data_IF_188765952014
#
_entry.id   IF_188765952014
#
_cell.length_a   1.000
_cell.length_b   1.000
_cell.length_c   1.000
_cell.angle_alpha   90.00
_cell.angle_beta   90.00
_cell.angle_gamma   90.00
#
_symmetry.space_group_name_H-M   'P 1'
#
loop_
_entity.id
_entity.type
_entity.pdbx_description
1 polymer ?
#
# COMPACT_ATOMS: atom_id res chain seq x y z
N UNK A 1 13.37 -34.70 -9.68
CA UNK A 1 12.78 -33.72 -10.01
C UNK A 1 12.15 -32.61 -9.67
N UNK A 2 12.60 -31.38 -9.63
CA UNK A 2 12.26 -30.59 -8.37
C UNK A 2 11.28 -29.14 -9.09
N UNK A 3 10.21 -29.42 -8.63
CA UNK A 3 9.22 -28.10 -9.49
C UNK A 3 8.89 -27.04 -7.85
N UNK A 4 10.03 -26.72 -6.99
CA UNK A 4 9.82 -25.74 -6.40
C UNK A 4 10.10 -24.10 -6.85
N UNK A 5 10.79 -23.47 -8.14
CA UNK A 5 11.70 -22.34 -8.84
C UNK A 5 10.46 -21.43 -9.10
N UNK A 6 8.95 -21.68 -9.82
CA UNK A 6 8.60 -20.50 -10.06
C UNK A 6 7.89 -19.01 -9.13
N UNK A 7 8.09 -18.85 -7.77
CA UNK A 7 7.53 -17.91 -6.60
C UNK A 7 8.55 -16.92 -6.88
N UNK A 8 9.83 -17.40 -6.91
CA UNK A 8 11.11 -16.61 -5.72
C UNK A 8 11.71 -15.74 -7.52
N UNK A 9 11.53 -16.35 -8.67
CA UNK A 9 11.74 -15.35 -9.92
C UNK A 9 10.61 -14.01 -10.03
N UNK A 10 9.88 -14.17 -9.45
CA UNK A 10 9.07 -12.67 -9.96
C UNK A 10 8.75 -12.02 -9.20
N UNK A 11 9.14 -12.10 -8.09
CA UNK A 11 9.53 -10.53 -7.26
C UNK A 11 10.66 -10.23 -7.29
N UNK A 12 12.21 -10.81 -7.56
CA UNK A 12 13.09 -10.37 -8.22
C UNK A 12 12.81 -9.39 -9.26
N UNK A 13 12.20 -9.92 -10.05
CA UNK A 13 11.97 -9.03 -11.23
C UNK A 13 11.86 -6.89 -10.91
N UNK A 14 11.18 -6.72 -9.53
CA UNK A 14 10.70 -5.82 -9.37
C UNK A 14 11.72 -4.74 -9.42
N UNK A 15 12.82 -4.90 -8.84
CA UNK A 15 13.93 -4.54 -8.59
C UNK A 15 15.10 -3.97 -9.74
N UNK A 16 14.81 -4.45 -10.84
CA UNK A 16 16.36 -4.02 -12.07
C UNK A 16 15.65 -2.78 -12.69
N UNK A 17 14.76 -2.22 -13.19
CA UNK A 17 14.58 -1.41 -14.34
C UNK A 17 14.95 0.00 -14.09
N UNK A 18 15.39 0.90 -12.94
CA UNK A 18 15.48 1.81 -12.54
C UNK A 18 16.81 2.67 -12.63
N UNK A 19 17.08 2.96 -14.41
CA UNK A 19 18.50 3.52 -14.41
C UNK A 19 18.03 5.21 -14.22
N UNK A 20 18.57 6.29 -14.08
CA UNK A 20 18.22 7.48 -13.91
C UNK A 20 18.80 8.24 -14.89
N UNK A 21 17.68 9.01 -15.70
CA UNK A 21 18.52 10.17 -16.87
C UNK A 21 18.54 11.20 -16.44
N UNK A 22 19.27 11.91 -16.48
CA UNK A 22 20.17 13.45 -15.90
C UNK A 22 19.26 14.57 -16.41
N UNK A 23 19.15 15.36 -15.31
CA UNK A 23 18.84 16.76 -15.11
C UNK A 23 18.29 17.72 -16.18
N UNK A 24 18.11 19.00 -15.58
CA UNK A 24 17.16 19.58 -14.26
C UNK A 24 16.44 21.01 -15.17
N UNK A 25 15.38 21.13 -14.47
CA UNK A 25 14.54 22.86 -14.05
C UNK A 25 14.42 22.85 -12.77
N UNK A 26 14.60 24.25 -12.00
CA UNK A 26 13.93 24.49 -11.15
C UNK A 26 12.75 25.06 -11.34
N UNK A 27 11.30 25.17 -10.90
CA UNK A 27 10.47 26.15 -10.80
C UNK A 27 10.44 26.34 -9.30
N UNK A 28 10.02 27.25 -8.37
CA UNK A 28 9.63 27.86 -7.53
C UNK A 28 8.04 27.68 -7.38
N UNK A 29 7.09 27.33 -6.83
CA UNK A 29 5.86 27.54 -6.20
C UNK A 29 6.17 27.57 -4.76
N UNK A 30 5.73 28.57 -4.22
CA UNK A 30 5.71 29.05 -2.59
C UNK A 30 4.20 28.77 -2.65
N UNK A 31 3.06 27.68 -1.86
CA UNK A 31 1.90 28.29 -1.58
C UNK A 31 1.82 27.31 -0.14
N UNK A 32 1.65 28.77 0.87
CA UNK A 32 1.76 28.29 2.46
C UNK A 32 0.25 27.88 2.88
N UNK A 33 0.14 26.32 3.81
CA UNK A 33 -0.87 26.80 5.00
C UNK A 33 -1.55 24.89 4.43
N UNK A 34 -0.84 24.20 5.15
CA UNK A 34 -0.94 23.06 6.03
C UNK A 34 0.30 22.40 6.44
N UNK A 35 1.44 23.16 7.50
CA UNK A 35 2.31 22.21 7.86
C UNK A 35 2.03 20.69 8.68
N UNK A 36 1.97 19.84 8.19
CA UNK A 36 1.70 18.55 9.16
C UNK A 36 3.91 18.56 8.98
N UNK A 37 4.04 18.93 10.30
CA UNK A 37 5.84 18.54 10.64
C UNK A 37 5.66 17.34 10.62
N UNK A 38 6.03 16.57 9.48
CA UNK A 38 6.82 15.44 9.62
C UNK A 38 8.26 15.60 10.51
N UNK A 39 8.28 15.16 11.62
CA UNK A 39 9.28 14.96 12.43
C UNK A 39 10.12 14.02 12.53
N UNK A 40 10.73 13.51 11.23
CA UNK A 40 11.67 12.51 11.43
C UNK A 40 12.94 12.49 11.96
N UNK A 41 13.37 11.05 12.86
CA UNK A 41 14.71 11.21 13.39
C UNK A 41 15.42 11.22 12.65
N UNK A 42 16.89 11.53 13.14
CA UNK A 42 18.07 11.20 12.49
C UNK A 42 18.46 10.70 11.75
N UNK A 43 18.14 9.30 11.30
CA UNK A 43 18.72 8.11 10.87
C UNK A 43 17.55 8.26 9.32
N UNK A 44 16.46 8.77 9.04
CA UNK A 44 15.45 8.98 8.50
C UNK A 44 15.82 9.92 6.84
N UNK A 45 16.91 10.87 7.38
CA UNK A 45 17.43 11.97 5.75
C UNK A 45 17.68 10.78 5.02
N UNK A 46 18.75 9.91 5.36
CA UNK A 46 19.48 9.38 4.05
C UNK A 46 18.42 8.30 3.48
N UNK A 47 16.99 7.77 3.79
CA UNK A 47 16.35 7.27 3.38
C UNK A 47 15.50 7.79 2.69
N UNK A 48 15.00 8.57 2.75
CA UNK A 48 14.13 9.86 1.89
C UNK A 48 14.65 10.44 0.45
N UNK A 49 16.24 10.68 0.76
CA UNK A 49 16.79 10.80 -0.17
C UNK A 49 17.11 9.60 -1.57
N UNK A 50 16.92 8.43 -0.76
CA UNK A 50 17.19 7.46 -2.07
C UNK A 50 15.53 6.71 -2.44
N UNK A 51 14.92 7.13 -1.57
CA UNK A 51 13.61 6.34 -1.82
C UNK A 51 13.01 6.84 -3.38
N UNK A 52 12.16 5.77 -3.98
CA UNK A 52 12.06 6.27 -5.33
C UNK A 52 10.41 6.74 -4.96
N UNK A 53 9.65 6.66 -4.12
CA UNK A 53 8.47 7.08 -3.80
C UNK A 53 8.61 9.00 -3.36
N UNK A 54 9.43 8.93 -2.63
CA UNK A 54 9.53 10.49 -2.20
C UNK A 54 10.42 10.70 -3.17
N UNK A 55 10.90 10.53 -4.45
CA UNK A 55 11.26 11.37 -5.65
C UNK A 55 10.16 11.78 -6.39
N UNK A 56 9.19 10.40 -6.51
CA UNK A 56 7.91 10.79 -7.38
C UNK A 56 6.96 12.00 -6.53
N UNK A 57 6.78 11.78 -5.33
CA UNK A 57 6.41 12.56 -4.56
C UNK A 57 6.57 14.22 -5.02
N UNK A 58 7.99 14.24 -4.94
CA UNK A 58 8.67 15.74 -4.96
C UNK A 58 8.69 16.04 -6.47
N UNK A 59 8.13 14.93 -7.35
CA UNK A 59 8.11 15.43 -8.62
C UNK A 59 9.81 15.07 -9.74
N UNK A 60 10.72 15.03 -8.78
CA UNK A 60 11.90 14.58 -9.10
C UNK A 60 12.04 12.97 -9.97
N UNK A 61 10.68 12.38 -10.07
CA UNK A 61 11.66 11.22 -11.40
C UNK A 61 9.38 10.82 -11.44
N UNK A 62 9.61 10.41 -12.60
CA UNK A 62 8.07 10.31 -13.70
C UNK A 62 7.27 9.60 -12.99
N UNK A 63 5.68 9.37 -13.26
CA UNK A 63 5.32 8.61 -12.57
C UNK A 63 3.81 9.03 -13.35
N UNK A 64 3.10 8.18 -13.96
CA UNK A 64 1.49 8.32 -13.93
C UNK A 64 0.38 8.24 -12.85
N UNK A 65 0.60 9.55 -12.42
CA UNK A 65 -0.77 9.97 -10.78
C UNK A 65 -2.06 9.63 -11.79
N UNK A 66 -2.73 8.91 -11.27
CA UNK A 66 -4.02 9.07 -10.96
C UNK A 66 -4.99 9.46 -10.02
N UNK A 67 -4.68 10.04 -8.88
CA UNK A 67 -5.46 10.77 -7.85
C UNK A 67 -4.12 11.22 -7.46
N UNK A 68 -4.35 12.66 -6.39
CA UNK A 68 -3.40 13.07 -5.45
C UNK A 68 -3.92 14.17 -4.32
N UNK A 69 -3.88 14.21 -3.13
CA UNK A 69 -4.34 14.98 -2.14
C UNK A 69 -3.37 15.29 -1.57
N UNK A 70 -3.90 16.19 -0.54
CA UNK A 70 -2.76 16.87 0.81
C UNK A 70 -1.77 15.25 1.13
N UNK A 71 -2.28 14.45 1.35
CA UNK A 71 -1.79 13.68 2.29
C UNK A 71 -1.33 12.00 1.82
N UNK A 72 -2.04 11.63 0.48
CA UNK A 72 -1.25 10.87 -0.34
C UNK A 72 -1.46 11.03 -1.75
N UNK A 73 -0.51 10.18 -2.68
CA UNK A 73 -1.52 9.90 -4.20
C UNK A 73 -1.37 8.48 -4.50
N UNK A 74 -2.37 8.46 -5.74
CA UNK A 74 -2.31 7.37 -6.25
C UNK A 74 -1.81 7.28 -8.36
N UNK A 75 -0.65 6.53 -7.93
CA UNK A 75 0.27 6.15 -9.23
C UNK A 75 -0.29 4.74 -9.67
N UNK A 76 0.05 4.60 -10.97
CA UNK A 76 0.31 3.43 -11.87
C UNK A 76 1.46 2.55 -12.02
N UNK A 77 1.58 1.61 -11.45
CA UNK A 77 3.11 0.70 -10.78
C UNK A 77 3.08 0.43 -12.13
N UNK A 78 5.01 0.92 -12.71
CA UNK A 78 5.73 0.31 -13.57
C UNK A 78 5.94 -1.02 -14.11
N UNK A 79 5.60 -2.13 -13.01
CA UNK A 79 6.21 -3.13 -13.06
C UNK A 79 4.75 -4.06 -12.74
N UNK A 80 3.93 -3.79 -13.42
CA UNK A 80 1.96 -3.66 -12.77
C UNK A 80 2.20 -6.00 -13.04
N UNK A 81 1.48 -6.01 -12.47
CA UNK A 81 0.85 -7.54 -11.70
C UNK A 81 -0.42 -7.81 -13.12
N UNK A 82 -1.16 -6.84 -13.19
CA UNK A 82 -2.40 -6.73 -14.42
C UNK A 82 -2.45 -5.46 -14.78
N UNK A 83 -3.06 -5.13 -15.92
CA UNK A 83 -3.24 -3.94 -16.33
C UNK A 83 -3.94 -3.12 -15.40
N UNK A 84 -3.75 -1.79 -14.90
CA UNK A 84 -3.93 -0.38 -14.09
C UNK A 84 -3.69 -0.96 -12.93
N UNK A 85 -3.01 -2.22 -12.62
CA UNK A 85 -2.18 -1.99 -10.81
C UNK A 85 -1.64 -0.46 -10.84
N UNK A 86 -2.37 -0.35 -9.76
CA UNK A 86 -2.00 1.04 -9.06
C UNK A 86 -1.71 0.63 -7.67
N UNK A 87 -0.78 1.94 -7.19
CA UNK A 87 -0.29 1.93 -5.96
C UNK A 87 -0.62 3.52 -5.32
N UNK A 88 -1.13 3.16 -3.81
CA UNK A 88 -1.71 4.08 -3.13
C UNK A 88 -0.38 4.37 -2.43
N UNK A 89 0.45 5.85 -2.26
CA UNK A 89 1.49 6.08 -1.34
C UNK A 89 1.34 7.42 -0.86
N UNK A 90 1.42 7.75 0.55
CA UNK A 90 1.65 8.61 1.83
C UNK A 90 2.81 9.65 0.93
N UNK A 91 2.47 11.35 0.99
CA UNK A 91 3.13 11.97 0.70
C UNK A 91 4.31 12.28 1.94
N UNK A 92 4.34 11.96 2.92
CA UNK A 92 5.47 11.87 4.18
C UNK A 92 6.02 9.92 3.95
N UNK A 93 7.50 9.96 4.39
CA UNK A 93 8.14 8.70 4.14
C UNK A 93 7.98 7.90 5.10
N UNK A 94 7.04 6.66 5.55
CA UNK A 94 7.21 6.01 6.25
C UNK A 94 7.81 4.35 5.80
N UNK A 95 8.59 3.70 6.22
CA UNK A 95 9.04 2.87 5.88
C UNK A 95 8.26 1.61 5.89
N UNK A 96 7.77 1.96 6.52
CA UNK A 96 6.54 0.57 7.02
C UNK A 96 5.18 0.72 7.30
N UNK A 97 3.84 -0.07 7.10
CA UNK A 97 2.80 -0.13 7.96
C UNK A 97 3.02 0.37 9.26
N UNK A 98 3.71 -0.53 10.12
CA UNK A 98 3.91 -0.02 11.32
C UNK A 98 4.04 1.15 12.22
N UNK A 99 4.80 2.19 10.63
CA UNK A 99 5.40 3.17 11.53
C UNK A 99 4.43 4.12 10.71
N UNK A 100 3.59 4.01 10.13
CA UNK A 100 2.67 4.67 9.64
C UNK A 100 1.47 5.30 10.51
N UNK A 101 1.65 6.66 11.18
CA UNK A 101 0.20 6.70 11.63
C UNK A 101 -1.22 6.48 11.46
N UNK A 102 -2.16 5.82 12.27
CA UNK A 102 -3.46 5.58 12.33
C UNK A 102 -4.33 6.46 11.21
N UNK A 103 -3.62 8.04 11.36
CA UNK A 103 -4.81 9.09 10.63
C UNK A 103 -4.06 9.06 9.31
N UNK A 104 -2.82 8.52 8.51
CA UNK A 104 -2.68 8.45 7.45
C UNK A 104 -2.83 7.60 6.91
N UNK A 105 -2.83 6.27 7.48
CA UNK A 105 -3.55 4.97 7.04
C UNK A 105 -5.29 5.00 6.60
N UNK A 106 -5.15 5.61 7.59
CA UNK A 106 -7.06 6.04 7.61
C UNK A 106 -7.75 7.14 6.49
N UNK A 107 -6.74 7.66 5.72
CA UNK A 107 -6.86 8.61 4.98
C UNK A 107 -6.12 7.84 3.39
N UNK A 108 -5.75 7.11 3.26
CA UNK A 108 -4.93 6.09 2.22
C UNK A 108 -6.16 5.37 2.27
N UNK A 109 -6.78 4.81 3.19
CA UNK A 109 -7.75 3.82 2.72
C UNK A 109 -9.07 4.08 2.51
N UNK A 110 -9.83 5.27 2.70
CA UNK A 110 -10.62 6.03 1.79
C UNK A 110 -10.92 6.27 0.86
N UNK A 111 -9.59 6.25 0.26
CA UNK A 111 -9.52 6.63 -1.14
C UNK A 111 -9.76 5.46 -2.07
N UNK A 112 -9.59 4.23 -1.09
CA UNK A 112 -9.64 2.39 -2.15
C UNK A 112 -10.66 2.86 -2.79
N UNK A 113 -12.22 2.45 -2.30
CA UNK A 113 -13.48 2.57 -3.00
C UNK A 113 -14.22 3.47 -4.14
N UNK A 114 -13.15 4.53 -4.07
CA UNK A 114 -13.35 5.29 -5.43
C UNK A 114 -12.47 4.89 -6.31
N UNK A 115 -10.94 4.86 -6.14
CA UNK A 115 -10.06 4.95 -6.88
C UNK A 115 -10.23 3.34 -7.33
N UNK A 116 -10.69 2.64 -6.56
CA UNK A 116 -10.57 1.04 -7.09
C UNK A 116 -11.89 0.59 -8.50
N UNK A 117 -13.02 1.32 -7.62
CA UNK A 117 -14.33 1.71 -8.93
C UNK A 117 -13.59 2.32 -10.39
N UNK A 118 -12.85 3.07 -10.32
CA UNK A 118 -12.37 3.85 -11.55
C UNK A 118 -11.61 2.86 -12.08
N UNK A 119 -10.44 2.36 -11.45
CA UNK A 119 -9.46 1.38 -12.43
C UNK A 119 -10.37 0.21 -12.82
N UNK A 120 -11.26 -0.20 -11.95
CA UNK A 120 -12.26 -1.67 -12.58
C UNK A 120 -12.86 -0.91 -13.66
N UNK A 121 -13.57 0.09 -14.00
CA UNK A 121 -14.01 0.98 -15.01
C UNK A 121 -12.99 1.12 -16.17
N UNK A 122 -11.94 1.39 -15.88
CA UNK A 122 -10.93 1.74 -16.94
C UNK A 122 -10.43 0.45 -17.68
N UNK A 123 -10.71 -0.67 -16.65
CA UNK A 123 -9.64 -1.76 -17.15
C UNK A 123 -10.64 -2.59 -17.54
N UNK A 124 -12.08 -2.77 -17.97
CA UNK A 124 -13.14 -3.90 -17.82
C UNK A 124 -12.60 -5.09 -17.06
N UNK A 125 -11.96 -4.80 -15.52
CA UNK A 125 -11.61 -6.12 -14.57
C UNK A 125 -13.03 -5.84 -13.82
N UNK A 126 -13.63 -6.94 -13.21
CA UNK A 126 -14.68 -7.01 -12.62
C UNK A 126 -14.69 -6.90 -10.87
N UNK A 127 -13.08 -7.29 -10.56
CA UNK A 127 -12.85 -7.42 -8.99
C UNK A 127 -11.43 -6.61 -9.42
N UNK A 128 -11.03 -7.10 -7.80
CA UNK A 128 -9.79 -6.57 -7.65
C UNK A 128 -9.18 -6.94 -6.02
N UNK A 129 -7.49 -6.95 -6.09
CA UNK A 129 -6.96 -7.66 -4.75
C UNK A 129 -6.51 -5.86 -4.18
N UNK A 130 -6.78 -5.88 -2.65
CA UNK A 130 -5.92 -5.21 -1.76
C UNK A 130 -4.72 -5.80 -1.46
N UNK A 131 -3.28 -5.20 -1.65
CA UNK A 131 -1.88 -5.83 -0.78
C UNK A 131 -1.69 -4.65 -0.11
N UNK A 132 -0.87 -5.34 0.93
CA UNK A 132 0.76 -4.23 1.65
C UNK A 132 1.34 -5.03 2.09
N UNK A 133 2.48 -4.79 1.08
CA UNK A 133 3.65 -6.08 2.28
C UNK A 133 4.29 -4.87 3.15
N UNK A 134 4.43 -5.50 4.08
CA UNK A 134 4.89 -4.77 5.17
C UNK A 134 6.30 -5.84 5.64
N UNK A 135 7.33 -5.43 5.56
CA UNK A 135 8.77 -6.14 5.31
C UNK A 135 9.29 -7.11 4.62
N UNK A 136 10.49 -7.52 4.31
CA UNK A 136 11.05 -7.76 3.11
C UNK A 136 10.46 -9.25 2.95
N UNK A 137 10.41 -10.13 4.10
CA UNK A 137 9.57 -11.42 4.25
C UNK A 137 8.61 -11.12 3.91
N UNK A 138 7.80 -10.14 3.53
CA UNK A 138 6.32 -10.21 2.85
C UNK A 138 6.29 -9.75 1.39
N UNK A 139 7.31 -9.44 1.19
CA UNK A 139 8.10 -9.20 -0.55
C UNK A 139 7.83 -7.57 -0.72
N UNK A 140 7.93 -6.77 0.46
CA UNK A 140 8.40 -4.82 0.24
C UNK A 140 9.28 -5.39 -0.22
N UNK A 141 9.99 -4.46 -1.33
CA UNK A 141 10.97 -3.57 -1.96
C UNK A 141 10.98 -2.48 -1.80
N UNK A 142 10.23 -1.56 -1.97
CA UNK A 142 10.41 -0.40 -1.60
C UNK A 142 9.96 0.29 -0.24
N UNK A 143 10.83 0.53 0.63
CA UNK A 143 10.67 0.72 2.36
C UNK A 143 9.90 2.30 2.42
N UNK A 144 8.88 2.14 1.58
CA UNK A 144 7.96 3.27 2.30
C UNK A 144 6.51 2.95 1.88
N UNK A 145 5.96 3.01 2.59
CA UNK A 145 3.97 2.31 3.08
C UNK A 145 3.72 2.53 1.54
N UNK A 146 3.03 1.66 1.19
CA UNK A 146 1.99 1.91 0.04
C UNK A 146 0.97 0.76 -0.28
N UNK A 147 0.02 1.16 -0.69
CA UNK A 147 -1.57 -0.13 -0.39
C UNK A 147 -1.35 -0.42 -2.12
N UNK A 148 -1.06 -1.72 -2.70
CA UNK A 148 -1.51 -1.80 -3.92
C UNK A 148 -2.79 -2.02 -4.03
N UNK A 149 -3.40 -1.81 -5.22
CA UNK A 149 -4.88 -2.29 -5.96
C UNK A 149 -4.40 -2.83 -7.33
N UNK A 150 -4.99 -3.91 -7.27
CA UNK A 150 -4.46 -5.18 -8.29
C UNK A 150 -5.82 -5.49 -9.07
N UNK A 151 -5.78 -5.00 -10.07
CA UNK A 151 -7.53 -5.33 -10.83
C UNK A 151 -7.46 -7.09 -11.16
N UNK A 152 -8.57 -7.80 -11.13
CA UNK A 152 -8.20 -8.96 -10.99
C UNK A 152 -9.64 -9.22 -12.26
N UNK A 153 -9.38 -10.38 -13.01
CA UNK A 153 -10.78 -10.75 -13.87
C UNK A 153 -10.90 -12.44 -13.65
N UNK A 154 -11.52 -13.04 -13.87
CA UNK A 154 -11.75 -14.64 -14.24
C UNK A 154 -10.87 -15.03 -14.23
N UNK A 155 -10.48 -16.32 -14.10
CA UNK A 155 -9.30 -17.08 -14.71
C UNK A 155 -7.63 -16.50 -14.99
N UNK A 156 -7.49 -15.07 -14.47
CA UNK A 156 -6.11 -14.26 -14.41
C UNK A 156 -4.97 -15.57 -13.82
N UNK A 157 -5.15 -16.25 -13.49
CA UNK A 157 -4.14 -17.48 -12.91
C UNK A 157 -2.91 -16.34 -12.09
N UNK A 158 -3.58 -15.21 -11.16
CA UNK A 158 -2.50 -14.68 -10.15
C UNK A 158 -3.00 -15.33 -9.08
N UNK A 159 -1.99 -15.71 -8.63
CA UNK A 159 -2.01 -16.63 -7.13
C UNK A 159 -3.26 -17.69 -7.24
N UNK A 160 -2.98 -18.07 -8.41
CA UNK A 160 -3.89 -19.64 -8.04
C UNK A 160 -3.47 -20.69 -7.30
N UNK A 161 -1.95 -20.62 -6.61
CA UNK A 161 -1.29 -21.55 -6.09
C UNK A 161 -1.57 -21.35 -4.08
N UNK A 162 -1.90 -20.10 -4.14
CA UNK A 162 -2.15 -19.78 -2.63
C UNK A 162 -3.76 -20.82 -2.17
N UNK A 163 -4.49 -21.24 -2.76
CA UNK A 163 -5.67 -21.83 -2.61
C UNK A 163 -5.29 -23.02 -2.05
N UNK A 164 -3.96 -23.42 -2.58
CA UNK A 164 -3.14 -25.24 -2.28
C UNK A 164 -3.08 -25.25 -1.22
N UNK A 165 -2.79 -23.99 -0.70
CA UNK A 165 -1.32 -23.83 0.60
C UNK A 165 -2.50 -23.44 1.81
N UNK A 166 -3.81 -23.17 1.90
CA UNK A 166 -4.65 -22.97 2.59
C UNK A 166 -4.96 -24.31 3.70
N UNK A 167 -4.72 -24.09 4.77
CA UNK A 167 -5.20 -25.28 6.03
C UNK A 167 -5.88 -25.07 6.51
N UNK A 168 -7.19 -25.89 6.98
CA UNK A 168 -7.86 -25.63 8.09
C UNK A 168 -7.31 -25.54 9.36
N UNK A 169 -7.83 -24.65 10.21
CA UNK A 169 -7.64 -24.01 10.95
C UNK A 169 -8.11 -24.95 12.04
N UNK A 170 -7.97 -26.42 13.18
CA UNK A 170 -8.25 -26.66 14.27
C UNK A 170 -8.39 -25.95 15.53
N UNK A 171 -9.54 -25.54 15.64
CA UNK A 171 -10.54 -25.02 17.18
C UNK A 171 -9.67 -25.62 18.08
N UNK A 172 -8.09 -26.33 18.49
CA UNK A 172 -7.85 -26.58 19.29
C UNK A 172 -7.14 -26.08 20.99
N UNK A 173 -6.78 -26.43 21.60
CA UNK A 173 -6.39 -25.99 22.82
C UNK A 173 -5.02 -24.42 22.26
N UNK A 174 -4.00 -25.55 21.27
CA UNK A 174 -2.98 -24.29 20.38
C UNK A 174 -3.59 -23.18 19.90
N UNK A 175 -4.45 -23.34 19.03
CA UNK A 175 -5.70 -22.06 18.36
C UNK A 175 -5.74 -21.04 19.77
N UNK A 176 -6.25 -21.40 20.37
CA UNK A 176 -6.72 -20.83 21.51
C UNK A 176 -5.23 -20.77 22.58
N UNK A 177 -4.24 -21.12 22.45
CA UNK A 177 -3.35 -20.23 22.89
C UNK A 177 -2.85 -19.02 21.88
N UNK A 178 -2.16 -19.30 21.24
CA UNK A 178 -2.46 -18.66 19.86
C UNK A 178 -2.92 -17.34 20.06
N UNK A 179 -4.73 -17.64 20.26
CA UNK A 179 -5.57 -16.28 20.03
C UNK A 179 -5.10 -15.56 21.28
N UNK A 180 -5.12 -16.14 22.39
CA UNK A 180 -4.39 -15.61 23.45
C UNK A 180 -3.26 -14.55 24.06
N UNK A 181 -1.92 -15.50 23.09
CA UNK A 181 -0.86 -14.69 23.03
C UNK A 181 -0.86 -13.12 21.97
N UNK A 182 -1.64 -13.37 20.95
CA UNK A 182 -1.93 -12.37 19.90
C UNK A 182 -2.60 -11.35 20.51
N UNK A 183 -3.51 -11.62 21.69
CA UNK A 183 -4.52 -10.56 22.41
C UNK A 183 -3.69 -9.47 23.39
N UNK A 184 -2.77 -10.50 24.37
CA UNK A 184 -2.20 -10.28 24.95
C UNK A 184 -0.72 -9.21 24.62
N UNK A 185 -0.43 -9.30 23.30
CA UNK A 185 0.59 -8.29 22.50
C UNK A 185 -0.16 -7.24 21.38
N UNK A 186 -1.77 -7.30 21.96
CA UNK A 186 -2.13 -6.10 21.40
C UNK A 186 -1.92 -4.69 22.30
N UNK A 187 -1.24 -3.90 21.62
CA UNK A 187 -0.99 -2.48 22.61
C UNK A 187 -2.58 -2.04 22.88
N UNK A 188 -2.87 -1.01 23.97
CA UNK A 188 -4.04 -0.54 24.46
C UNK A 188 -4.58 0.29 23.15
N UNK A 189 -5.64 -0.58 22.03
CA UNK A 189 -6.09 0.71 21.07
C UNK A 189 -6.97 1.64 22.14
N UNK A 190 -6.23 2.92 22.82
CA UNK A 190 -7.71 3.50 22.77
C UNK A 190 -9.12 3.51 22.44
N UNK A 191 -9.91 3.31 23.14
CA UNK A 191 -11.42 3.27 22.95
C UNK A 191 -11.33 4.39 21.76
N UNK A 192 -11.56 3.83 20.16
CA UNK A 192 -12.62 4.84 19.30
C UNK A 192 -13.80 4.94 20.35
N UNK A 193 -13.81 6.00 20.63
CA UNK A 193 -15.46 6.75 21.15
C UNK A 193 -15.91 6.64 20.27
N UNK A 194 -16.82 5.86 20.68
CA UNK A 194 -18.02 5.84 19.29
C UNK A 194 -18.99 6.81 18.90
N UNK A 195 -18.02 7.27 17.56
CA UNK A 195 -19.18 8.73 18.02
C UNK A 195 -20.57 7.80 16.91
N UNK A 196 -21.17 7.82 17.62
CA UNK A 196 -22.67 6.81 17.77
C UNK A 196 -23.07 8.25 17.70
N UNK A 197 -23.32 8.79 16.42
CA UNK A 197 -24.48 9.68 15.90
C UNK A 197 -24.34 9.69 14.46
N UNK A 198 -25.05 9.57 13.81
CA UNK A 198 -25.37 9.57 12.25
C UNK A 198 -25.03 8.72 11.29
N UNK A 199 -25.57 7.34 11.32
CA UNK A 199 -25.70 6.16 10.56
C UNK A 199 -27.34 5.89 10.40
N UNK A 200 -27.92 6.45 11.27
CA UNK A 200 -29.80 5.82 10.87
C UNK A 200 -29.93 6.58 9.60
N UNK A 201 -29.41 7.46 9.05
CA UNK A 201 -29.79 8.53 7.66
C UNK A 201 -29.71 7.98 6.89
N UNK A 202 -28.95 6.67 6.70
CA UNK A 202 -28.57 6.02 4.73
C UNK A 202 -29.01 4.97 5.03
N UNK A 203 -29.68 4.53 5.61
CA UNK A 203 -30.75 3.19 5.61
C UNK A 203 -32.03 3.34 4.89
N UNK A 204 -32.58 4.33 4.13
CA UNK A 204 -33.96 4.66 4.05
C UNK A 204 -34.28 5.44 2.83
N UNK A 205 -34.68 4.98 1.64
CA UNK A 205 -35.42 4.85 0.32
C UNK A 205 -34.70 3.93 -0.61
#
# INVERSE_FOLDING_TARGET
MDKSAPARRRLALLSSHLRPATSPRKSNCFNPLVVTNCTSSSNAENTENGCIFCKIVRGESPAVKVYEDDVCLCILDTNPLSCGHSLIIPKCHFSSLKETPPSVVASMFSKVPAISSAVIKATGCDSFNLLVNNGEAAGQVVFHTHIHIIPRKASDCLWASESLRRRPLKLDQEAKKLGKNIRENLPSLGNIEDSKGQVSDLIGN
#
